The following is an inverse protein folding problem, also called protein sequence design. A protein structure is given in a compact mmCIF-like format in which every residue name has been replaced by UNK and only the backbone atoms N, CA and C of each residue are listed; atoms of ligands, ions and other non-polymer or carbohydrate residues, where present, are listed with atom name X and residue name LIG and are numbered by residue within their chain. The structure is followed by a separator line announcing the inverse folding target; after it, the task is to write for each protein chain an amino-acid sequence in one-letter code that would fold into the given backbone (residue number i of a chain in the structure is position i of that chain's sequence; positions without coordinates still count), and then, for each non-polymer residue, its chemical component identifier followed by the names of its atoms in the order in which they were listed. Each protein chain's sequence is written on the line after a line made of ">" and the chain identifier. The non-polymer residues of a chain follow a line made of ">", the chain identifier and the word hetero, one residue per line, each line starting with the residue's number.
data_IF_818277871686
#
_entry.id   IF_818277871686
#
_cell.length_a   1.000
_cell.length_b   1.000
_cell.length_c   1.000
_cell.angle_alpha   90.00
_cell.angle_beta   90.00
_cell.angle_gamma   90.00
#
_symmetry.space_group_name_H-M   'P 1'
#
loop_
_entity.id
_entity.type
_entity.pdbx_description
1 polymer ?
#
# COMPACT_ATOMS: atom_id res chain seq x y z
N UNK A 1 -10.12 -9.61 -28.58
CA UNK A 1 -9.76 -11.05 -28.24
C UNK A 1 -8.35 -10.87 -26.48
N UNK A 2 -8.02 -10.37 -26.76
CA UNK A 2 -6.81 -10.63 -25.46
C UNK A 2 -7.70 -9.59 -24.14
N UNK A 3 -8.34 -8.27 -24.40
CA UNK A 3 -9.01 -7.66 -23.50
C UNK A 3 -10.87 -8.68 -23.12
N UNK A 4 -10.97 -9.34 -23.63
CA UNK A 4 -11.79 -10.32 -23.56
C UNK A 4 -11.70 -11.49 -22.50
N UNK A 5 -11.05 -11.75 -22.90
CA UNK A 5 -10.34 -12.97 -22.14
C UNK A 5 -10.01 -12.56 -21.07
N UNK A 6 -9.18 -11.69 -20.45
CA UNK A 6 -9.49 -10.21 -19.19
C UNK A 6 -10.42 -10.13 -18.54
N UNK A 7 -11.54 -10.06 -19.05
CA UNK A 7 -12.67 -9.47 -18.42
C UNK A 7 -13.30 -10.39 -18.06
N UNK A 8 -13.33 -11.73 -18.68
CA UNK A 8 -13.96 -13.20 -18.23
C UNK A 8 -13.50 -13.21 -17.32
N UNK A 9 -12.06 -13.35 -17.60
CA UNK A 9 -11.20 -13.45 -15.49
C UNK A 9 -11.53 -12.74 -14.73
N UNK A 10 -12.05 -11.42 -14.70
CA UNK A 10 -12.34 -10.32 -13.67
C UNK A 10 -13.76 -10.91 -13.26
N UNK A 11 -14.69 -10.96 -13.91
CA UNK A 11 -15.94 -11.49 -13.77
C UNK A 11 -16.32 -12.71 -12.84
N UNK A 12 -15.06 -14.03 -13.67
CA UNK A 12 -15.37 -14.79 -12.32
C UNK A 12 -14.60 -14.84 -10.95
N UNK A 13 -13.74 -13.83 -10.70
CA UNK A 13 -13.16 -13.41 -9.43
C UNK A 13 -14.04 -12.59 -8.60
N UNK A 14 -15.29 -11.83 -9.43
CA UNK A 14 -16.16 -11.40 -8.55
C UNK A 14 -16.88 -12.08 -7.81
N UNK A 15 -17.13 -13.51 -7.57
CA UNK A 15 -17.88 -13.90 -6.85
C UNK A 15 -17.33 -14.27 -5.40
N UNK A 16 -15.64 -13.79 -5.32
CA UNK A 16 -15.22 -13.82 -4.09
C UNK A 16 -13.86 -13.39 -4.14
N UNK A 17 -14.24 -11.76 -4.27
CA UNK A 17 -13.33 -11.11 -4.59
C UNK A 17 -12.01 -10.80 -3.76
N UNK A 18 -11.67 -11.08 -2.45
CA UNK A 18 -10.85 -11.39 -1.36
C UNK A 18 -10.02 -11.77 -1.82
N UNK A 19 -10.25 -13.11 -1.43
CA UNK A 19 -9.48 -14.41 -1.99
C UNK A 19 -8.15 -14.27 -3.03
N UNK A 20 -9.10 -14.19 -3.89
CA UNK A 20 -8.76 -14.43 -5.34
C UNK A 20 -7.73 -13.25 -6.14
N UNK A 21 -8.09 -11.81 -5.26
CA UNK A 21 -7.11 -10.36 -5.31
C UNK A 21 -5.77 -10.66 -4.50
N UNK A 22 -5.69 -11.64 -3.34
CA UNK A 22 -4.46 -11.70 -2.41
C UNK A 22 -3.89 -12.51 -2.99
N UNK A 23 -4.44 -13.83 -3.61
CA UNK A 23 -3.67 -14.39 -4.63
C UNK A 23 -3.14 -14.25 -5.80
N UNK A 24 -3.65 -13.00 -6.34
CA UNK A 24 -3.01 -12.15 -7.90
C UNK A 24 -1.96 -11.62 -7.37
N UNK A 25 -2.60 -11.01 -6.69
CA UNK A 25 -1.00 -9.81 -5.63
C UNK A 25 -0.31 -10.48 -5.13
N UNK A 26 -0.49 -11.91 -4.01
CA UNK A 26 0.85 -12.85 -3.77
C UNK A 26 1.60 -13.38 -4.92
N UNK A 27 1.42 -13.57 -5.47
CA UNK A 27 1.56 -14.43 -7.16
C UNK A 27 2.65 -13.74 -7.75
N UNK A 28 2.54 -12.20 -8.30
CA UNK A 28 3.13 -11.37 -8.59
C UNK A 28 4.19 -10.64 -7.17
N UNK A 29 4.17 -10.37 -6.25
CA UNK A 29 5.27 -10.20 -5.03
C UNK A 29 6.04 -11.40 -4.87
N UNK A 30 5.71 -12.43 -5.15
CA UNK A 30 6.37 -13.87 -5.32
C UNK A 30 7.20 -13.72 -6.59
N UNK A 31 6.77 -13.70 -7.57
CA UNK A 31 7.49 -13.41 -8.73
C UNK A 31 8.75 -12.79 -8.68
N UNK A 32 8.42 -11.28 -8.27
CA UNK A 32 9.32 -9.99 -7.53
C UNK A 32 10.04 -10.72 -6.99
N UNK A 33 10.24 -11.29 -5.82
CA UNK A 33 11.35 -11.69 -5.13
C UNK A 33 11.99 -12.66 -5.83
N UNK A 34 11.50 -13.75 -6.07
CA UNK A 34 12.54 -14.98 -7.57
C UNK A 34 13.09 -13.53 -8.35
N UNK A 35 13.03 -13.05 -9.02
CA UNK A 35 13.54 -12.45 -10.18
C UNK A 35 14.66 -11.08 -9.42
N UNK A 36 13.97 -10.37 -8.75
CA UNK A 36 14.88 -8.81 -8.13
C UNK A 36 15.41 -9.34 -7.12
N UNK A 37 14.94 -10.35 -6.65
CA UNK A 37 15.42 -10.66 -4.95
C UNK A 37 15.19 -10.41 -3.12
N UNK A 38 14.89 -11.21 -2.59
CA UNK A 38 13.99 -11.13 -1.12
C UNK A 38 14.12 -9.62 -0.49
N UNK A 39 15.52 -9.72 -0.50
CA UNK A 39 15.74 -7.96 0.33
C UNK A 39 15.44 -6.82 -0.17
N UNK A 40 15.18 -7.06 -1.60
CA UNK A 40 15.25 -5.86 -2.39
C UNK A 40 13.76 -5.82 -2.66
N UNK A 41 12.67 -6.85 -2.77
CA UNK A 41 11.33 -6.53 -2.46
C UNK A 41 10.86 -6.51 -1.21
N UNK A 42 11.72 -6.84 0.04
CA UNK A 42 11.40 -6.09 1.22
C UNK A 42 11.29 -4.95 1.62
N UNK A 43 12.52 -4.06 1.11
CA UNK A 43 12.97 -2.86 1.34
C UNK A 43 11.85 -1.77 0.05
N UNK A 44 11.27 -2.61 -0.61
CA UNK A 44 10.30 -1.72 -1.94
C UNK A 44 8.95 -2.13 -0.92
N UNK A 45 9.00 -2.93 -0.55
CA UNK A 45 7.33 -3.11 0.23
C UNK A 45 7.08 -2.20 1.68
N UNK A 46 8.40 -2.46 2.32
CA UNK A 46 8.51 -1.20 3.67
C UNK A 46 8.55 0.27 3.38
N UNK A 47 9.31 0.38 2.24
CA UNK A 47 9.06 1.89 1.88
C UNK A 47 7.41 2.15 1.45
N UNK A 48 6.77 1.35 0.57
CA UNK A 48 5.81 1.42 0.11
C UNK A 48 4.76 1.48 1.09
N UNK A 49 4.81 0.82 2.12
CA UNK A 49 4.27 0.81 3.69
C UNK A 49 4.10 2.18 4.55
N UNK A 50 5.42 2.51 4.91
CA UNK A 50 5.88 3.50 5.15
C UNK A 50 5.73 4.60 4.37
N UNK A 51 5.60 4.71 3.10
CA UNK A 51 5.12 5.90 2.09
C UNK A 51 3.38 5.68 2.20
N UNK A 52 3.22 4.79 2.00
CA UNK A 52 1.21 4.66 2.57
C UNK A 52 0.76 5.40 3.84
N UNK A 53 1.76 4.55 5.11
CA UNK A 53 1.44 5.23 6.67
C UNK A 53 1.20 6.65 6.18
N UNK A 54 2.86 7.82 6.03
CA UNK A 54 2.87 9.16 6.13
C UNK A 54 1.95 10.04 5.12
N UNK A 55 2.17 9.19 4.01
CA UNK A 55 0.88 10.08 3.12
C UNK A 55 -0.48 10.15 3.38
N UNK A 56 -1.10 8.93 4.34
CA UNK A 56 -2.20 8.57 5.08
C UNK A 56 -2.22 9.92 6.18
N UNK A 57 -1.16 10.28 6.55
CA UNK A 57 -1.24 11.55 7.89
C UNK A 57 -1.33 12.78 6.83
N UNK A 58 -0.45 12.72 5.99
CA UNK A 58 -1.40 14.33 5.07
C UNK A 58 -2.55 14.36 4.71
N UNK A 59 -3.31 13.11 4.52
CA UNK A 59 -4.96 13.89 4.29
C UNK A 59 -5.66 13.77 5.75
N UNK A 60 -5.49 13.32 6.88
CA UNK A 60 -5.47 13.74 8.12
C UNK A 60 -4.50 15.12 8.44
N UNK A 61 -4.55 16.19 7.62
CA UNK A 61 -3.68 17.33 8.51
C UNK A 61 -4.43 17.51 9.83
N UNK A 62 -5.33 17.19 10.32
CA UNK A 62 -5.77 17.62 11.82
C UNK A 62 -5.34 17.21 12.53
N UNK A 63 -4.51 15.70 12.99
CA UNK A 63 -4.18 14.33 13.37
C UNK A 63 -2.60 14.53 13.71
N UNK A 64 -1.86 15.43 12.07
CA UNK A 64 -0.80 15.50 12.58
C UNK A 64 -0.66 16.39 13.41
N UNK A 65 -1.65 17.94 13.06
CA UNK A 65 -1.05 18.84 13.59
C UNK A 65 -1.42 18.90 15.15
N UNK A 66 -1.91 17.95 15.91
CA UNK A 66 -2.42 17.75 16.69
C UNK A 66 -1.27 17.05 17.88
N UNK A 67 -0.61 15.85 17.05
CA UNK A 67 -0.27 15.64 17.50
C UNK A 67 1.50 15.75 17.58
N UNK A 68 1.44 16.85 16.41
CA UNK A 68 2.92 17.81 16.25
C UNK A 68 2.84 18.51 17.54
N UNK A 69 1.85 19.05 17.94
CA UNK A 69 1.57 20.46 18.83
C UNK A 69 1.40 19.49 20.77
N UNK A 70 1.50 17.90 20.79
CA UNK A 70 1.52 17.40 21.59
C UNK A 70 2.94 16.73 21.75
N UNK A 71 3.69 16.69 21.06
CA UNK A 71 5.23 16.63 20.68
C UNK A 71 6.20 17.76 20.72
N UNK A 72 5.81 18.77 20.75
CA UNK A 72 6.50 20.15 20.27
C UNK A 72 5.72 21.30 21.19
N UNK A 73 6.26 21.22 22.54
CA UNK A 73 5.35 22.29 23.47
C UNK A 73 5.67 23.55 22.48
N UNK A 74 4.19 24.47 22.35
CA UNK A 74 4.13 25.52 21.85
C UNK A 74 5.25 26.47 21.96
N UNK A 75 5.94 27.03 20.95
CA UNK A 75 7.06 28.22 21.27
C UNK A 75 6.11 29.19 21.25
N UNK A 76 5.83 30.19 22.20
CA UNK A 76 5.81 31.02 22.79
C UNK A 76 6.18 31.95 21.97
N UNK A 77 5.34 32.78 21.06
CA UNK A 77 6.03 33.60 20.33
C UNK A 77 5.19 34.62 21.03
N UNK A 78 5.58 35.85 21.47
CA UNK A 78 5.34 37.35 21.91
C UNK A 78 4.84 38.09 21.32
#
# INVERSE_FOLDING_TARGET
>A
MAKEIFSRFIQLLDNNKGRTIGAIIGFIVSILILTIGFFKTLFIVICTGLGYFFGKKSDNQEDLKEFLNKILPPGKTN
#
